data_IF_295740559181
#
_entry.id   IF_295740559181
#
_cell.length_a   1.000
_cell.length_b   1.000
_cell.length_c   1.000
_cell.angle_alpha   90.00
_cell.angle_beta   90.00
_cell.angle_gamma   90.00
#
_symmetry.space_group_name_H-M   'P 1'
#
loop_
_entity.id
_entity.type
_entity.pdbx_description
1 polymer ?
#
# COMPACT_ATOMS: atom_id res chain seq x y z
N UNK A 1 -3.03 -17.26 -19.97
CA UNK A 1 -3.27 -16.72 -18.50
C UNK A 1 -4.38 -16.44 -17.96
N UNK A 2 -4.95 -16.48 -16.90
CA UNK A 2 -6.55 -16.06 -16.37
C UNK A 2 -7.39 -17.50 -16.80
N UNK A 3 -7.05 -18.75 -17.01
CA UNK A 3 -7.37 -20.09 -17.26
C UNK A 3 -6.78 -21.45 -16.87
N UNK A 4 -7.81 -22.13 -16.58
CA UNK A 4 -6.93 -23.11 -16.30
C UNK A 4 -7.15 -24.89 -17.22
N UNK A 5 -7.16 -25.99 -16.91
CA UNK A 5 -7.16 -26.81 -17.60
C UNK A 5 -6.42 -27.35 -18.86
N UNK A 6 -6.63 -28.30 -19.20
CA UNK A 6 -5.92 -29.09 -20.13
C UNK A 6 -6.04 -28.10 -21.53
N UNK A 7 -7.01 -27.73 -22.00
CA UNK A 7 -7.48 -26.66 -22.72
C UNK A 7 -7.43 -25.17 -22.81
N UNK A 8 -7.27 -24.92 -21.35
CA UNK A 8 -7.40 -23.55 -20.87
C UNK A 8 -8.80 -22.57 -20.88
N UNK A 9 -9.92 -24.01 -21.08
CA UNK A 9 -11.20 -23.31 -20.88
C UNK A 9 -12.06 -23.11 -19.90
N UNK A 10 -11.68 -23.27 -18.90
CA UNK A 10 -12.11 -22.97 -17.49
C UNK A 10 -11.39 -21.66 -17.18
N UNK A 11 -11.82 -20.52 -16.89
CA UNK A 11 -11.74 -19.38 -16.20
C UNK A 11 -11.39 -19.61 -14.98
N UNK A 12 -10.63 -18.27 -14.16
CA UNK A 12 -10.08 -18.64 -12.80
C UNK A 12 -11.15 -18.43 -11.88
N UNK A 13 -11.75 -19.02 -11.11
CA UNK A 13 -12.50 -18.39 -10.54
C UNK A 13 -12.56 -17.25 -9.25
N UNK A 14 -13.02 -16.30 -8.89
CA UNK A 14 -13.19 -15.17 -7.95
C UNK A 14 -11.64 -15.38 -7.03
N UNK A 15 -10.66 -14.37 -7.18
CA UNK A 15 -9.96 -14.45 -5.94
C UNK A 15 -8.28 -15.08 -6.57
N UNK A 16 -8.50 -15.63 -7.63
CA UNK A 16 -7.06 -16.39 -8.40
C UNK A 16 -7.07 -16.01 -9.99
N UNK A 17 -6.15 -15.81 -10.01
CA UNK A 17 -5.38 -15.42 -11.56
C UNK A 17 -4.13 -15.56 -12.05
N UNK A 18 -3.60 -15.67 -13.52
CA UNK A 18 -2.58 -16.05 -13.80
C UNK A 18 -2.38 -17.60 -14.46
N UNK A 19 -1.52 -17.87 -15.38
CA UNK A 19 -1.73 -19.49 -15.89
C UNK A 19 -2.02 -20.64 -15.02
N UNK A 20 -3.04 -21.21 -15.22
CA UNK A 20 -3.26 -22.59 -14.24
C UNK A 20 -4.13 -21.85 -12.51
N UNK A 21 -4.35 -20.63 -13.13
CA UNK A 21 -5.03 -19.90 -11.82
C UNK A 21 -3.97 -20.20 -10.35
N UNK A 22 -2.99 -20.51 -10.53
CA UNK A 22 -2.37 -20.56 -9.01
C UNK A 22 -1.56 -19.45 -8.32
N UNK A 23 -2.57 -18.45 -9.23
CA UNK A 23 -1.99 -17.08 -8.32
C UNK A 23 -3.15 -16.64 -7.62
N UNK A 24 -2.74 -16.35 -6.10
CA UNK A 24 -4.12 -15.49 -5.42
C UNK A 24 -4.09 -14.36 -6.13
N UNK A 25 -5.22 -13.02 -5.98
CA UNK A 25 -5.54 -11.85 -5.97
C UNK A 25 -5.26 -11.74 -4.26
N UNK A 26 -4.64 -10.36 -4.28
CA UNK A 26 -3.90 -9.66 -3.11
C UNK A 26 -5.48 -9.09 -2.42
N UNK A 27 -5.11 -8.11 -1.46
CA UNK A 27 -6.24 -8.11 -0.55
C UNK A 27 -7.15 -6.08 -1.46
N UNK A 28 -7.96 -7.05 -2.59
CA UNK A 28 -8.40 -6.38 -3.27
C UNK A 28 -9.71 -5.91 -2.87
N UNK A 29 -10.11 -4.58 -3.21
CA UNK A 29 -12.00 -4.15 -3.27
C UNK A 29 -12.74 -4.94 -4.19
N UNK A 30 -12.95 -4.63 -5.24
CA UNK A 30 -13.63 -5.35 -6.12
C UNK A 30 -13.03 -6.24 -6.86
N UNK A 31 -12.13 -7.42 -6.33
CA UNK A 31 -11.21 -8.52 -6.79
C UNK A 31 -10.47 -7.86 -7.77
N UNK A 32 -9.24 -9.00 -8.37
CA UNK A 32 -8.33 -8.99 -9.29
C UNK A 32 -8.68 -9.24 -10.90
N UNK A 33 -8.43 -8.51 -11.34
CA UNK A 33 -7.94 -9.43 -12.89
C UNK A 33 -7.36 -10.54 -13.08
N UNK A 34 -8.23 -11.47 -13.83
CA UNK A 34 -7.93 -12.78 -13.64
C UNK A 34 -6.23 -13.09 -14.47
N UNK A 35 -5.96 -11.51 -15.36
CA UNK A 35 -4.82 -12.33 -16.32
C UNK A 35 -3.21 -11.52 -15.16
N UNK A 36 -3.69 -10.68 -15.02
CA UNK A 36 -2.68 -9.75 -14.41
C UNK A 36 -2.35 -9.81 -12.59
N UNK A 37 -3.70 -9.92 -12.10
CA UNK A 37 -4.01 -9.95 -10.39
C UNK A 37 -4.12 -8.37 -10.09
N UNK A 38 -4.13 -7.69 -11.11
CA UNK A 38 -4.40 -5.96 -10.46
C UNK A 38 -5.90 -5.72 -10.12
N UNK A 39 -5.75 -5.53 -8.97
CA UNK A 39 -6.98 -5.10 -8.26
C UNK A 39 -8.07 -3.88 -8.92
N UNK A 40 -8.92 -4.05 -9.48
CA UNK A 40 -10.11 -3.50 -10.38
C UNK A 40 -10.35 -2.55 -10.03
N UNK A 41 -10.85 -2.31 -8.57
CA UNK A 41 -11.31 -1.06 -7.48
C UNK A 41 -10.21 -0.76 -6.83
N UNK A 42 -8.71 -1.63 -6.65
CA UNK A 42 -7.72 -0.59 -5.84
C UNK A 42 -7.32 -1.87 -4.55
N UNK A 43 -6.85 -1.14 -3.44
CA UNK A 43 -6.27 -1.95 -2.56
C UNK A 43 -7.64 -1.63 -1.45
N UNK A 44 -8.01 -2.71 -0.17
CA UNK A 44 -8.74 -2.88 0.45
C UNK A 44 -8.70 -1.53 1.77
N UNK A 45 -6.91 -1.41 1.86
CA UNK A 45 -6.61 -0.01 2.81
C UNK A 45 -5.34 0.43 1.85
N UNK A 46 -4.80 2.08 2.18
CA UNK A 46 -4.40 2.35 1.82
C UNK A 46 -2.61 2.03 1.94
N UNK A 47 -2.45 1.26 2.96
CA UNK A 47 -1.50 0.46 3.02
C UNK A 47 -0.49 -0.50 2.13
N UNK A 48 -1.75 -0.67 1.42
CA UNK A 48 -1.09 -1.74 0.52
C UNK A 48 -0.31 -1.36 -0.65
N UNK A 49 0.34 -1.77 -1.21
CA UNK A 49 0.98 -1.33 -2.67
C UNK A 49 0.58 -2.10 -3.73
N UNK A 50 -0.01 -0.89 -4.71
CA UNK A 50 -0.44 -0.81 -5.97
C UNK A 50 0.62 -1.60 -6.77
N UNK A 51 -0.19 -1.91 -7.91
CA UNK A 51 -1.38 -2.91 -8.50
C UNK A 51 -2.35 -3.90 -7.67
N UNK A 52 -1.33 -4.76 -7.05
CA UNK A 52 -2.10 -5.89 -7.10
C UNK A 52 -2.06 -6.31 -5.22
N UNK A 53 -2.26 -5.26 -4.11
CA UNK A 53 -2.03 -5.28 -2.94
C UNK A 53 -1.59 -6.60 -2.21
N UNK A 54 -0.69 -6.94 -2.65
CA UNK A 54 -0.11 -8.42 -2.00
C UNK A 54 1.14 -7.90 -1.27
N UNK A 55 1.53 -6.88 -1.41
CA UNK A 55 2.39 -6.26 0.02
C UNK A 55 1.85 -5.05 0.67
N UNK A 56 2.29 -5.04 1.51
CA UNK A 56 1.71 -3.52 2.52
C UNK A 56 3.29 -2.92 2.53
N UNK A 57 3.45 -1.49 2.20
CA UNK A 57 4.04 -0.56 2.42
C UNK A 57 4.58 -0.50 4.26
N UNK A 58 5.65 -0.21 4.61
CA UNK A 58 6.28 -0.01 5.86
C UNK A 58 5.64 1.40 6.12
N UNK A 59 4.34 1.70 7.30
CA UNK A 59 3.92 2.85 7.49
C UNK A 59 4.15 3.35 9.19
N UNK A 60 4.05 4.12 9.61
CA UNK A 60 3.82 4.52 11.24
C UNK A 60 2.46 4.76 11.34
N UNK A 61 2.59 4.13 12.85
CA UNK A 61 1.18 3.59 13.46
C UNK A 61 0.77 5.15 14.36
N UNK A 62 1.22 6.04 14.60
CA UNK A 62 1.52 7.16 14.67
C UNK A 62 1.83 8.04 13.89
N UNK A 63 1.42 9.27 14.04
CA UNK A 63 1.97 10.95 13.32
C UNK A 63 2.71 11.51 14.00
N UNK A 64 4.01 11.88 13.15
CA UNK A 64 4.84 13.00 13.82
C UNK A 64 4.07 14.13 14.33
N UNK A 65 4.66 14.51 15.49
CA UNK A 65 3.87 15.93 16.55
C UNK A 65 4.82 16.86 15.71
N UNK A 66 4.31 18.42 15.52
CA UNK A 66 5.00 19.52 15.30
C UNK A 66 5.65 20.15 17.01
N UNK A 67 6.86 19.73 16.85
CA UNK A 67 7.62 20.61 18.26
C UNK A 67 7.65 22.41 18.02
N UNK A 68 8.22 22.92 16.52
CA UNK A 68 7.86 24.06 16.45
C UNK A 68 7.24 24.70 14.97
N UNK A 69 7.53 25.64 14.86
CA UNK A 69 7.25 26.33 13.34
C UNK A 69 7.62 27.66 13.57
N UNK A 70 8.01 28.11 12.36
CA UNK A 70 8.33 29.50 12.23
C UNK A 70 8.98 29.53 10.51
N UNK A 71 8.88 31.29 10.13
CA UNK A 71 8.88 31.52 8.60
C UNK A 71 10.21 30.48 8.04
N UNK A 72 10.95 30.26 8.36
CA UNK A 72 12.18 29.44 7.88
C UNK A 72 12.09 27.80 8.20
N UNK A 73 11.47 27.23 9.46
CA UNK A 73 11.97 26.24 9.83
C UNK A 73 10.64 25.18 10.11
N UNK A 74 10.33 24.23 10.71
CA UNK A 74 9.23 23.73 11.37
C UNK A 74 10.03 22.26 11.90
N UNK A 75 10.12 22.31 13.08
CA UNK A 75 10.49 21.22 13.84
C UNK A 75 9.45 19.85 14.15
N UNK A 76 10.19 18.58 13.80
CA UNK A 76 8.77 17.77 13.85
C UNK A 76 9.75 16.82 14.18
N UNK A 77 9.23 15.97 15.47
CA UNK A 77 8.92 14.99 16.01
C UNK A 77 9.41 13.67 15.62
N UNK A 78 9.67 12.82 14.87
CA UNK A 78 8.78 11.07 14.59
C UNK A 78 9.60 10.11 15.22
N UNK A 79 8.77 9.39 15.78
CA UNK A 79 9.06 8.00 16.31
C UNK A 79 9.31 6.90 15.06
N UNK A 80 10.99 6.70 15.12
CA UNK A 80 11.08 5.88 13.92
C UNK A 80 11.64 4.41 14.81
N UNK A 81 11.05 4.14 16.16
CA UNK A 81 11.08 2.93 16.73
C UNK A 81 10.30 2.03 15.94
N UNK A 82 11.09 0.64 16.34
CA UNK A 82 9.78 -0.43 16.13
C UNK A 82 8.57 -0.38 16.92
N UNK A 83 8.22 0.29 17.65
CA UNK A 83 7.10 0.32 18.63
C UNK A 83 6.26 1.19 17.53
N UNK A 84 6.66 2.22 16.68
CA UNK A 84 5.92 3.27 16.37
C UNK A 84 5.72 2.62 14.78
N UNK A 85 6.31 1.76 14.82
CA UNK A 85 6.47 1.01 12.49
C UNK A 85 5.69 -0.01 12.62
N UNK A 86 4.86 0.16 11.84
CA UNK A 86 4.15 -1.12 11.31
C UNK A 86 5.08 -1.79 10.15
N UNK A 87 5.59 -2.89 10.41
CA UNK A 87 6.47 -3.20 9.24
C UNK A 87 5.83 -4.08 8.58
N UNK A 88 6.39 -4.18 6.93
CA UNK A 88 6.17 -4.97 5.65
C UNK A 88 6.93 -5.77 5.70
N UNK A 89 6.72 -6.85 4.98
CA UNK A 89 7.26 -8.30 4.42
C UNK A 89 8.70 -7.49 3.65
N UNK A 90 9.00 -6.39 3.11
CA UNK A 90 10.10 -6.47 2.27
C UNK A 90 10.77 -5.68 3.14
N UNK A 91 12.23 -6.09 3.57
CA UNK A 91 13.16 -5.52 4.02
C UNK A 91 13.37 -4.12 3.57
N UNK A 92 12.81 -3.61 2.81
CA UNK A 92 13.09 -1.71 1.90
C UNK A 92 12.94 -1.04 3.34
N UNK A 93 14.00 -0.02 3.38
CA UNK A 93 13.67 1.15 4.75
C UNK A 93 14.08 2.34 4.14
N UNK A 94 13.35 3.10 3.06
CA UNK A 94 13.07 4.15 2.53
C UNK A 94 12.11 5.29 3.16
N UNK A 95 12.30 6.25 4.02
CA UNK A 95 11.47 7.24 4.35
C UNK A 95 10.84 8.54 3.55
N UNK A 96 9.57 8.05 3.34
CA UNK A 96 8.85 9.50 2.57
C UNK A 96 8.52 10.23 3.01
N UNK A 97 8.96 11.49 3.42
CA UNK A 97 7.93 12.71 4.10
C UNK A 97 7.20 13.40 3.19
N UNK A 98 5.97 13.39 3.49
CA UNK A 98 4.99 14.04 2.13
C UNK A 98 4.64 15.10 3.46
N UNK A 99 4.47 16.20 3.32
CA UNK A 99 3.89 17.71 3.94
C UNK A 99 2.72 18.35 2.60
N UNK A 100 2.09 19.31 2.86
CA UNK A 100 1.13 20.19 2.43
C UNK A 100 1.37 21.55 2.97
N UNK A 101 1.51 22.41 2.45
CA UNK A 101 1.88 23.58 2.70
C UNK A 101 0.13 24.58 2.43
N UNK A 102 -0.65 24.48 3.70
CA UNK A 102 -1.45 25.14 3.52
C UNK A 102 -1.58 26.70 3.63
N UNK A 103 -2.59 27.66 3.27
CA UNK A 103 -2.34 28.91 3.57
C UNK A 103 -2.55 29.20 4.39
N UNK A 104 -2.59 28.21 5.67
CA UNK A 104 -3.31 28.40 6.96
C UNK A 104 -2.46 27.77 7.80
N UNK A 105 -0.90 27.56 7.64
CA UNK A 105 -0.46 26.80 8.43
C UNK A 105 -0.36 25.42 9.16
N UNK A 106 -0.69 24.90 8.39
CA UNK A 106 -1.06 23.00 9.29
C UNK A 106 -0.45 21.94 8.05
N UNK A 107 0.81 21.95 8.51
CA UNK A 107 1.09 20.47 7.32
C UNK A 107 0.46 18.94 8.38
N UNK A 108 -0.10 18.44 7.16
CA UNK A 108 -0.69 17.06 7.57
C UNK A 108 0.52 16.22 7.16
N UNK A 109 1.04 15.18 7.93
CA UNK A 109 1.94 14.22 7.00
C UNK A 109 1.25 13.15 6.76
N UNK A 110 1.28 12.59 5.62
CA UNK A 110 0.20 11.70 5.09
C UNK A 110 1.04 10.38 5.15
#
# INVERSE_FOLDING_TARGET
>A
PGYQGDYCSKQCQPGFYGADCKQQCGDCRDGCDIYTGNCLGGCSSNYFTRPQCKHSHSYLLSSGQVLGSNLNQIDLQIDFTRKNLFKSNDNTMFYMMQYREDSVNFIQTV
#
